data_IF_404051141860
#
_entry.id   IF_404051141860
#
_cell.length_a   1.000
_cell.length_b   1.000
_cell.length_c   1.000
_cell.angle_alpha   90.00
_cell.angle_beta   90.00
_cell.angle_gamma   90.00
#
_symmetry.space_group_name_H-M   'P 1'
#
loop_
_entity.id
_entity.type
_entity.pdbx_description
1 polymer ?
#
# COMPACT_ATOMS: atom_id res chain seq x y z
N UNK A 1 -10.70 -29.80 9.34
CA UNK A 1 -9.20 -29.07 9.93
C UNK A 1 -9.82 -27.56 9.58
N UNK A 2 -10.28 -26.87 10.86
CA UNK A 2 -10.72 -25.36 10.14
C UNK A 2 -9.56 -24.44 10.54
N UNK A 3 -9.58 -23.49 9.56
CA UNK A 3 -8.08 -22.83 9.45
C UNK A 3 -9.23 -21.52 10.01
N UNK A 4 -8.92 -20.81 11.21
CA UNK A 4 -9.56 -19.43 11.44
C UNK A 4 -8.33 -18.01 10.95
N UNK A 5 -8.69 -17.21 10.32
CA UNK A 5 -7.87 -16.11 10.12
C UNK A 5 -9.08 -14.75 9.94
N UNK A 6 -8.33 -14.00 10.46
CA UNK A 6 -8.68 -12.37 10.69
C UNK A 6 -9.04 -11.92 8.87
N UNK A 7 -9.94 -11.36 8.66
CA UNK A 7 -10.72 -10.74 7.73
C UNK A 7 -9.32 -8.98 7.48
N UNK A 8 -8.81 -8.68 8.75
CA UNK A 8 -7.96 -7.42 8.69
C UNK A 8 -6.87 -7.71 9.52
N UNK A 9 -5.75 -7.13 9.24
CA UNK A 9 -4.57 -7.25 9.49
C UNK A 9 -4.33 -5.93 10.13
N UNK A 10 -3.33 -5.38 10.97
CA UNK A 10 -2.63 -4.16 11.66
C UNK A 10 -1.23 -3.76 11.57
N UNK A 11 -0.56 -2.22 10.92
CA UNK A 11 0.81 -2.32 10.72
C UNK A 11 0.66 -0.91 11.35
N UNK A 12 1.89 -1.00 12.26
CA UNK A 12 2.46 0.50 12.96
C UNK A 12 3.37 0.96 11.71
N UNK A 13 3.36 2.15 11.41
CA UNK A 13 4.32 3.01 10.09
C UNK A 13 5.53 3.46 11.18
N UNK A 14 6.47 3.28 10.46
CA UNK A 14 7.82 3.52 10.73
C UNK A 14 7.46 5.39 10.79
N UNK A 15 7.20 5.83 9.52
CA UNK A 15 6.81 7.55 9.45
C UNK A 15 6.84 8.40 10.27
N UNK A 16 7.88 9.36 10.82
CA UNK A 16 7.73 9.87 11.83
C UNK A 16 7.66 9.68 12.97
N UNK A 17 8.78 8.73 13.24
CA UNK A 17 9.36 8.13 14.11
C UNK A 17 8.31 6.81 15.47
N UNK A 18 7.11 7.22 14.95
CA UNK A 18 6.05 6.39 15.18
C UNK A 18 6.06 4.73 15.85
N UNK A 19 6.71 3.88 15.09
CA UNK A 19 7.16 3.01 16.33
C UNK A 19 8.14 2.58 17.24
N UNK A 20 9.06 4.10 17.59
CA UNK A 20 9.88 4.66 18.12
C UNK A 20 8.90 5.46 19.38
N UNK A 21 8.10 5.87 19.20
CA UNK A 21 7.09 6.68 20.34
C UNK A 21 6.27 5.86 20.85
N UNK A 22 6.41 6.08 22.14
CA UNK A 22 5.19 5.49 23.09
C UNK A 22 4.22 4.71 22.34
N UNK A 23 3.72 3.45 22.88
CA UNK A 23 2.29 2.33 22.79
C UNK A 23 1.37 3.52 22.35
N UNK A 24 1.05 4.40 23.67
CA UNK A 24 0.22 4.97 23.72
C UNK A 24 -0.55 6.09 22.56
N UNK A 25 1.29 7.00 22.03
CA UNK A 25 0.95 8.11 20.89
C UNK A 25 1.21 7.27 19.83
N UNK A 26 1.31 5.94 19.23
CA UNK A 26 1.87 5.68 17.92
C UNK A 26 0.11 5.41 17.18
N UNK A 27 0.31 5.83 16.25
CA UNK A 27 -0.89 5.50 15.31
C UNK A 27 -0.47 4.43 14.91
N UNK A 28 -2.01 3.87 14.24
CA UNK A 28 -1.94 2.33 13.48
C UNK A 28 -2.93 2.43 12.21
N UNK A 29 -2.44 1.39 11.39
CA UNK A 29 -3.22 0.94 9.74
C UNK A 29 -4.01 0.38 9.87
N UNK A 30 -4.79 -0.33 9.63
CA UNK A 30 -5.83 -1.63 9.54
C UNK A 30 -6.23 -1.24 8.15
N UNK A 31 -5.73 -2.73 7.57
CA UNK A 31 -5.71 -2.96 6.28
C UNK A 31 -6.32 -4.71 6.11
N UNK A 32 -6.46 -4.57 5.23
CA UNK A 32 -7.48 -6.14 4.40
C UNK A 32 -6.83 -7.03 4.60
N UNK A 33 -6.85 -7.88 4.90
CA UNK A 33 -6.12 -9.37 5.08
C UNK A 33 -5.81 -9.84 3.39
N UNK A 34 -4.72 -9.74 2.71
CA UNK A 34 -4.67 -10.04 1.10
C UNK A 34 -5.12 -11.50 0.74
N UNK A 35 -6.24 -11.31 -0.31
CA UNK A 35 -6.99 -12.39 -0.76
C UNK A 35 -6.03 -12.77 -2.68
N UNK A 36 -6.57 -14.10 -3.01
CA UNK A 36 -6.01 -13.77 -4.46
C UNK A 36 -6.80 -13.16 -5.81
N UNK A 37 -7.72 -12.82 -4.88
CA UNK A 37 -8.74 -11.89 -5.37
C UNK A 37 -8.18 -10.26 -5.51
N UNK A 38 -7.97 -9.67 -4.59
CA UNK A 38 -7.52 -8.87 -4.07
C UNK A 38 -5.70 -8.54 -5.15
N UNK A 39 -5.32 -9.45 -4.68
CA UNK A 39 -4.01 -9.73 -5.73
C UNK A 39 -4.11 -9.49 -6.95
N UNK A 40 -4.82 -9.94 -7.77
CA UNK A 40 -5.44 -10.31 -8.84
C UNK A 40 -5.92 -8.99 -9.72
N UNK A 41 -6.43 -7.95 -8.56
CA UNK A 41 -7.30 -6.86 -8.86
C UNK A 41 -5.89 -5.74 -8.80
N UNK A 42 -5.37 -6.02 -7.90
CA UNK A 42 -4.31 -4.56 -7.08
C UNK A 42 -2.63 -4.79 -7.98
N UNK A 43 -2.50 -5.53 -8.12
CA UNK A 43 -0.90 -5.85 -8.66
C UNK A 43 -1.54 -5.88 -10.12
N UNK A 44 -0.92 -5.17 -11.70
CA UNK A 44 -1.17 -5.19 -12.85
C UNK A 44 -0.15 -6.01 -13.20
N UNK A 45 -1.00 -6.87 -14.15
CA UNK A 45 -0.05 -8.12 -14.83
C UNK A 45 1.17 -7.17 -15.42
N UNK A 46 2.42 -7.66 -15.38
CA UNK A 46 3.57 -6.87 -16.12
C UNK A 46 3.13 -6.84 -18.05
N UNK A 47 3.23 -5.95 -18.45
CA UNK A 47 2.58 -5.78 -19.79
C UNK A 47 4.62 -6.12 -20.42
N UNK A 48 4.58 -6.57 -21.53
CA UNK A 48 5.69 -6.65 -22.22
C UNK A 48 5.65 -5.86 -23.75
N UNK A 49 6.31 -5.08 -23.83
CA UNK A 49 5.94 -4.49 -24.70
C UNK A 49 7.64 -4.23 -25.61
N UNK A 50 7.17 -4.84 -26.70
CA UNK A 50 8.14 -4.92 -27.41
C UNK A 50 8.32 -3.76 -28.55
N UNK A 51 9.78 -3.20 -28.78
CA UNK A 51 9.84 -2.44 -29.46
C UNK A 51 10.38 -2.92 -30.57
N UNK A 52 9.74 -2.81 -31.91
CA UNK A 52 10.57 -3.37 -33.09
C UNK A 52 10.92 -2.36 -34.67
N UNK A 53 11.55 -2.75 -35.28
CA UNK A 53 12.52 -1.40 -36.05
C UNK A 53 11.56 -1.46 -37.25
N UNK A 54 12.25 -0.72 -37.67
CA UNK A 54 11.75 -0.73 -39.53
C UNK A 54 11.38 -1.33 -40.48
N UNK A 55 12.16 -2.60 -39.87
CA UNK A 55 12.07 -4.37 -40.59
C UNK A 55 11.33 -4.91 -39.78
N UNK A 56 10.64 -4.74 -38.83
CA UNK A 56 9.75 -5.32 -37.85
C UNK A 56 10.73 -6.48 -37.07
N UNK A 57 12.04 -6.15 -37.02
CA UNK A 57 12.78 -7.14 -36.19
C UNK A 57 12.77 -6.61 -34.47
N UNK A 58 12.40 -7.23 -33.46
CA UNK A 58 13.11 -6.96 -32.38
C UNK A 58 13.78 -6.42 -31.53
N UNK A 59 13.79 -4.94 -31.67
CA UNK A 59 14.95 -4.47 -31.40
C UNK A 59 15.49 -4.39 -29.74
N UNK A 60 14.78 -4.78 -29.10
CA UNK A 60 14.35 -4.85 -27.77
C UNK A 60 12.88 -4.79 -26.52
N UNK A 61 13.09 -5.59 -25.49
CA UNK A 61 11.85 -5.39 -24.70
C UNK A 61 11.88 -4.78 -23.86
N UNK A 62 10.70 -3.84 -23.18
CA UNK A 62 10.72 -3.15 -21.77
C UNK A 62 9.42 -3.79 -20.95
N UNK A 63 9.73 -4.23 -19.54
CA UNK A 63 8.43 -5.01 -18.87
C UNK A 63 8.21 -3.26 -17.71
N UNK A 64 7.14 -2.88 -18.64
CA UNK A 64 6.42 -1.18 -17.76
C UNK A 64 5.68 -2.23 -16.88
N UNK A 65 6.13 -1.89 -15.28
CA UNK A 65 5.69 -2.02 -14.20
C UNK A 65 4.90 -0.81 -13.68
N UNK A 66 3.79 -0.34 -13.93
CA UNK A 66 3.18 0.79 -13.50
C UNK A 66 2.63 0.77 -12.21
N UNK A 67 3.37 1.41 -11.61
CA UNK A 67 3.06 1.10 -9.86
C UNK A 67 1.65 2.36 -9.62
N UNK A 68 0.85 1.33 -9.22
CA UNK A 68 -0.49 1.79 -9.17
C UNK A 68 -0.55 2.28 -7.51
N UNK A 69 0.40 3.16 -7.09
CA UNK A 69 0.47 3.37 -5.46
C UNK A 69 -1.19 3.69 -5.04
N UNK A 70 -1.82 4.30 -5.25
CA UNK A 70 -3.17 4.47 -5.08
C UNK A 70 -4.12 3.65 -5.61
N UNK A 71 -4.23 3.01 -6.30
CA UNK A 71 -4.96 1.54 -6.50
C UNK A 71 -4.93 1.08 -5.00
N UNK A 72 -3.61 0.05 -5.26
CA UNK A 72 -2.83 -0.65 -3.80
C UNK A 72 -3.50 0.43 -2.62
N UNK A 73 -3.37 1.44 -2.46
CA UNK A 73 -3.81 2.08 -0.67
C UNK A 73 -5.38 1.81 -0.86
N UNK A 74 -5.34 2.13 -2.43
CA UNK A 74 -7.62 2.18 -1.82
C UNK A 74 -8.47 1.15 -1.86
N UNK A 75 -7.65 -0.08 -2.65
CA UNK A 75 -7.89 -1.16 -2.25
C UNK A 75 -7.59 -2.17 -1.04
N UNK A 76 -6.57 -1.80 -0.26
CA UNK A 76 -6.48 -2.55 1.07
C UNK A 76 -6.36 -1.31 2.16
N UNK A 77 -6.51 -0.16 2.56
CA UNK A 77 -6.71 0.84 3.51
C UNK A 77 -8.40 0.19 3.89
N UNK A 78 -8.06 -0.02 5.09
CA UNK A 78 -9.74 -0.12 5.77
C UNK A 78 -9.20 1.22 6.93
N UNK A 79 -8.54 1.63 7.49
CA UNK A 79 -8.84 2.89 8.44
C UNK A 79 -6.86 3.20 8.49
N UNK A 80 -6.86 4.41 9.22
CA UNK A 80 -6.13 5.28 9.81
C UNK A 80 -6.21 5.38 11.51
N UNK A 81 -5.95 4.94 12.28
CA UNK A 81 -6.17 5.58 13.90
C UNK A 81 -4.93 6.12 14.54
N UNK A 82 -5.40 7.05 15.30
CA UNK A 82 -4.63 7.92 15.78
C UNK A 82 -3.51 8.82 15.10
N UNK A 83 -3.89 9.27 13.89
CA UNK A 83 -2.91 9.89 12.88
C UNK A 83 -4.17 11.31 12.67
N UNK A 84 -3.45 12.20 13.61
CA UNK A 84 -3.91 13.90 12.70
C UNK A 84 -2.61 14.93 12.89
N UNK A 85 -3.28 15.93 12.16
CA UNK A 85 -2.17 17.38 11.69
C UNK A 85 -2.81 18.28 12.43
N UNK A 86 -2.16 19.32 12.26
CA UNK A 86 -2.89 20.80 12.53
C UNK A 86 -2.15 22.02 10.95
N UNK A 87 -3.14 22.26 10.86
CA UNK A 87 -3.32 23.03 9.11
C UNK A 87 -3.86 24.79 9.58
N UNK A 88 -3.11 25.77 9.96
CA UNK A 88 -3.60 27.12 9.64
C UNK A 88 -4.83 26.90 11.30
N UNK A 89 -4.53 26.33 12.40
CA UNK A 89 -5.08 26.19 13.40
C UNK A 89 -6.40 24.87 13.70
N UNK A 90 -6.56 24.27 12.29
CA UNK A 90 -7.63 23.17 12.65
C UNK A 90 -6.42 22.19 12.53
N UNK A 91 -7.50 21.35 13.94
CA UNK A 91 -7.08 19.70 13.53
C UNK A 91 -7.35 18.94 12.76
N UNK A 92 -6.56 18.10 11.55
CA UNK A 92 -7.50 17.44 10.80
C UNK A 92 -7.02 15.97 11.37
N UNK A 93 -7.78 15.13 11.29
CA UNK A 93 -7.83 13.80 11.27
C UNK A 93 -7.50 12.78 9.68
N UNK A 94 -6.74 12.39 9.62
CA UNK A 94 -6.37 11.05 8.47
C UNK A 94 -6.86 9.66 8.94
N UNK A 95 -8.51 9.36 8.76
CA UNK A 95 -8.54 8.05 9.14
C UNK A 95 -8.90 7.09 7.80
N UNK A 96 -8.63 7.80 6.71
CA UNK A 96 -9.25 6.85 5.33
C UNK A 96 -8.21 7.10 4.31
N UNK A 97 -7.99 6.83 3.30
CA UNK A 97 -6.88 7.01 1.85
C UNK A 97 -7.49 8.25 1.43
N UNK A 98 -8.35 8.81 1.27
CA UNK A 98 -8.92 9.96 0.68
C UNK A 98 -8.48 10.93 1.43
N UNK A 99 -8.29 11.08 2.83
CA UNK A 99 -7.88 12.03 4.09
C UNK A 99 -6.48 11.92 3.77
N UNK A 100 -5.80 11.03 3.20
CA UNK A 100 -4.33 10.84 3.51
C UNK A 100 -3.93 11.17 2.00
N UNK A 101 -4.84 11.32 0.86
CA UNK A 101 -4.54 11.57 -0.17
C UNK A 101 -4.77 13.25 -0.41
N UNK A 102 -5.71 13.52 0.56
CA UNK A 102 -5.76 14.81 0.55
C UNK A 102 -4.61 15.54 1.62
N UNK A 103 -4.03 14.90 2.09
CA UNK A 103 -2.79 15.45 3.13
C UNK A 103 -1.81 16.34 2.62
N UNK A 104 -1.03 17.70 3.62
CA UNK A 104 -0.19 17.82 3.05
C UNK A 104 1.23 17.22 2.51
N UNK A 105 2.50 17.42 1.79
CA UNK A 105 3.36 16.45 0.95
C UNK A 105 3.86 15.91 2.00
N UNK A 106 4.27 16.25 2.97
CA UNK A 106 5.01 15.90 4.18
C UNK A 106 4.39 14.31 4.48
N UNK A 107 3.18 13.82 4.45
CA UNK A 107 2.63 12.09 4.55
C UNK A 107 3.29 11.31 2.59
N UNK A 108 3.64 12.40 1.96
CA UNK A 108 4.19 11.44 0.91
C UNK A 108 5.05 10.26 1.32
N UNK A 109 5.98 10.52 1.91
CA UNK A 109 6.97 9.26 2.56
C UNK A 109 5.50 8.04 3.32
N UNK A 110 4.40 8.71 4.14
CA UNK A 110 3.90 7.70 5.09
C UNK A 110 3.14 6.88 3.31
N UNK A 111 2.91 7.35 2.67
CA UNK A 111 1.86 7.03 1.53
C UNK A 111 2.98 5.92 0.76
N UNK A 112 4.21 6.16 0.97
CA UNK A 112 5.28 5.08 0.00
C UNK A 112 5.26 4.18 0.69
N UNK A 113 5.40 4.37 1.59
CA UNK A 113 5.85 3.45 3.26
C UNK A 113 4.66 2.26 2.95
N UNK A 114 3.39 3.10 3.36
CA UNK A 114 1.96 2.21 3.19
C UNK A 114 2.06 1.39 1.74
N UNK A 115 2.31 2.19 0.38
CA UNK A 115 2.08 0.99 -0.67
C UNK A 115 3.49 0.35 -0.76
N UNK A 116 4.44 0.35 -0.14
CA UNK A 116 5.49 -0.88 -0.19
C UNK A 116 4.54 -1.40 0.43
N UNK A 117 4.78 -1.63 1.88
CA UNK A 117 4.20 -2.49 2.97
C UNK A 117 2.90 -3.00 2.14
N UNK A 118 2.09 -2.85 1.59
CA UNK A 118 0.63 -3.44 1.08
C UNK A 118 1.28 -3.94 -0.14
N UNK A 119 2.00 -3.82 -0.97
CA UNK A 119 2.62 -4.80 -2.30
C UNK A 119 3.24 -5.89 -1.31
N UNK A 120 3.85 -6.02 -0.28
CA UNK A 120 5.14 -6.94 -0.15
C UNK A 120 3.91 -7.82 0.72
N UNK A 121 2.83 -7.17 0.99
CA UNK A 121 1.82 -8.46 1.86
C UNK A 121 0.97 -9.04 1.07
N UNK A 122 0.69 -8.41 -0.05
CA UNK A 122 -0.03 -9.03 -1.50
C UNK A 122 0.70 -10.21 -2.54
N UNK A 123 2.55 -9.69 -2.91
CA UNK A 123 3.28 -10.09 -3.28
C UNK A 123 3.69 -11.68 -2.04
N UNK A 124 3.50 -11.55 -0.74
CA UNK A 124 4.01 -12.38 0.36
C UNK A 124 3.52 -13.68 -0.52
N UNK A 125 3.93 -14.57 -1.13
CA UNK A 125 3.48 -16.26 -1.45
C UNK A 125 3.01 -16.55 0.04
N UNK A 126 1.69 -17.12 0.49
CA UNK A 126 1.59 -17.67 1.69
C UNK A 126 2.37 -19.09 1.57
N UNK A 127 3.67 -18.88 1.59
CA UNK A 127 3.89 -20.23 2.25
C UNK A 127 3.78 -20.86 3.26
N UNK A 128 2.85 -21.72 2.09
CA UNK A 128 1.98 -23.16 3.14
C UNK A 128 3.07 -23.92 3.73
N UNK A 129 3.55 -23.32 4.72
CA UNK A 129 4.13 -24.51 5.40
C UNK A 129 3.19 -25.27 6.74
N UNK A 130 2.75 -26.73 5.93
CA UNK A 130 2.56 -27.33 6.73
C UNK A 130 2.51 -27.41 8.41
#
# INVERSE_FOLDING_TARGET
MELEFSAKLTYVPKFNGNREAPAADRFTVVYRNPTPALKSRLLPKPELRFRYDSDGRVEGGETVISQDRKAIIDGMLIRIDGLSYKLDGETRNITDAKSLWDAPIIFDELIDELADHFRSELEKKIDQKN
#
